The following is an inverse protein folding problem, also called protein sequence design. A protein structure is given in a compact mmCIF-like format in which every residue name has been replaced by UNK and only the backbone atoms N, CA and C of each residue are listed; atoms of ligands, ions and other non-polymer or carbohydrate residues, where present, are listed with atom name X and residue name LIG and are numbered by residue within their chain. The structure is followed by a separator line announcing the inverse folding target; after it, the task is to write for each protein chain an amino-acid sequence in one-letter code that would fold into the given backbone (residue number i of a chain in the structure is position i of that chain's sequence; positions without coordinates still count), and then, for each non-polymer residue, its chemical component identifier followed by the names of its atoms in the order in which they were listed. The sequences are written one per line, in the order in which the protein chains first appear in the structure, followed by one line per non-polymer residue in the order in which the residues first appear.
data_IF_939943343720
#
_entry.id   IF_939943343720
#
_cell.length_a   1.000
_cell.length_b   1.000
_cell.length_c   1.000
_cell.angle_alpha   90.00
_cell.angle_beta   90.00
_cell.angle_gamma   90.00
#
_symmetry.space_group_name_H-M   'P 1'
#
loop_
_entity.id
_entity.type
_entity.pdbx_description
1 polymer ?
#
# COMPACT_ATOMS: atom_id res chain seq x y z
N UNK A 1 -50.63 -10.48 -62.24
CA UNK A 1 -50.91 -10.30 -60.76
C UNK A 1 -49.48 -9.67 -60.24
N UNK A 2 -49.03 -8.37 -60.28
CA UNK A 2 -47.89 -7.92 -58.88
C UNK A 2 -48.04 -8.36 -57.91
N UNK A 3 -46.68 -8.35 -57.12
CA UNK A 3 -45.86 -7.63 -56.81
C UNK A 3 -44.67 -8.12 -56.14
N UNK A 4 -43.04 -7.77 -56.83
CA UNK A 4 -42.42 -6.98 -56.25
C UNK A 4 -41.35 -7.37 -55.23
N UNK A 5 -39.74 -7.46 -55.16
CA UNK A 5 -39.20 -7.53 -54.15
C UNK A 5 -38.78 -6.38 -53.14
N UNK A 6 -38.49 -6.41 -51.98
CA UNK A 6 -37.36 -5.71 -50.92
C UNK A 6 -38.48 -5.03 -50.43
N UNK A 7 -38.15 -4.40 -49.36
CA UNK A 7 -36.67 -4.67 -48.18
C UNK A 7 -36.25 -5.15 -46.97
N UNK A 8 -34.58 -4.96 -46.89
CA UNK A 8 -33.97 -5.12 -45.78
C UNK A 8 -34.20 -4.21 -45.00
N UNK A 9 -34.44 -4.19 -43.14
CA UNK A 9 -34.27 -3.09 -42.40
C UNK A 9 -32.81 -3.73 -41.83
N UNK A 10 -32.48 -2.62 -41.99
CA UNK A 10 -31.08 -2.24 -41.21
C UNK A 10 -30.47 -2.17 -39.84
N UNK A 11 -30.34 -2.19 -38.61
CA UNK A 11 -29.64 -1.87 -37.34
C UNK A 11 -30.35 -0.64 -36.68
N UNK A 12 -30.91 -0.74 -35.53
CA UNK A 12 -30.23 -0.22 -34.74
C UNK A 12 -30.37 -0.57 -33.37
N UNK A 13 -29.57 -1.25 -32.48
CA UNK A 13 -28.93 -1.73 -31.57
C UNK A 13 -29.12 -0.84 -30.37
N UNK A 14 -30.08 -0.22 -30.25
CA UNK A 14 -30.81 0.58 -29.20
C UNK A 14 -30.99 -0.62 -27.82
N UNK A 15 -30.08 -1.20 -27.85
CA UNK A 15 -29.86 -1.45 -26.16
C UNK A 15 -29.95 -0.72 -24.92
N UNK A 16 -30.38 -0.36 -23.81
CA UNK A 16 -30.28 0.05 -22.93
C UNK A 16 -30.54 1.32 -22.82
N UNK A 17 -30.83 2.42 -23.40
CA UNK A 17 -31.74 3.50 -23.00
C UNK A 17 -32.54 3.64 -21.86
N UNK A 18 -33.56 3.19 -21.75
CA UNK A 18 -34.76 2.72 -21.10
C UNK A 18 -34.12 1.94 -19.85
N UNK A 19 -33.63 1.21 -19.50
CA UNK A 19 -33.06 0.19 -18.68
C UNK A 19 -32.33 0.83 -17.49
N UNK A 20 -31.37 1.86 -18.11
CA UNK A 20 -30.61 2.63 -16.94
C UNK A 20 -31.17 3.95 -16.24
N UNK A 21 -32.77 4.40 -17.15
CA UNK A 21 -33.68 5.25 -16.52
C UNK A 21 -34.71 4.60 -15.77
N UNK A 22 -35.14 3.48 -16.37
CA UNK A 22 -36.06 2.69 -15.52
C UNK A 22 -35.31 2.21 -13.84
N UNK A 23 -34.29 2.04 -13.81
CA UNK A 23 -33.72 1.75 -12.35
C UNK A 23 -32.84 2.75 -11.62
N UNK A 24 -33.87 4.27 -11.94
CA UNK A 24 -33.27 5.32 -11.13
C UNK A 24 -31.84 5.65 -11.58
N UNK A 25 -31.00 5.12 -12.24
CA UNK A 25 -29.33 5.36 -12.75
C UNK A 25 -29.19 6.52 -12.94
N UNK A 26 -29.82 7.15 -13.82
CA UNK A 26 -29.80 8.62 -14.81
C UNK A 26 -30.08 9.44 -14.07
N UNK A 27 -29.37 10.68 -14.46
CA UNK A 27 -29.55 12.29 -13.87
C UNK A 27 -29.60 12.69 -15.51
N UNK A 28 -30.40 13.71 -15.93
CA UNK A 28 -30.53 14.53 -16.84
C UNK A 28 -29.52 16.20 -16.57
N UNK A 29 -28.11 16.13 -15.54
CA UNK A 29 -27.48 17.17 -15.51
C UNK A 29 -26.05 17.17 -15.82
N UNK A 30 -25.83 16.80 -17.21
CA UNK A 30 -24.87 17.48 -17.74
C UNK A 30 -25.10 18.96 -17.82
N UNK A 31 -24.15 19.98 -16.74
CA UNK A 31 -24.56 21.51 -16.40
C UNK A 31 -24.49 22.34 -17.99
N UNK A 32 -25.49 23.29 -18.39
CA UNK A 32 -25.51 24.19 -19.80
C UNK A 32 -23.98 24.85 -20.42
N UNK A 33 -22.92 24.63 -19.16
CA UNK A 33 -22.02 25.01 -19.59
C UNK A 33 -21.07 23.82 -20.44
N UNK A 34 -21.55 22.70 -20.30
CA UNK A 34 -20.86 21.53 -21.15
C UNK A 34 -21.16 22.00 -22.54
N UNK A 35 -20.81 23.14 -23.17
CA UNK A 35 -20.68 23.08 -24.68
C UNK A 35 -19.40 21.93 -25.34
N UNK A 36 -19.93 20.97 -26.07
CA UNK A 36 -19.03 20.04 -26.14
C UNK A 36 -17.76 20.59 -27.38
N UNK A 37 -16.57 19.82 -26.79
CA UNK A 37 -15.43 19.88 -27.36
C UNK A 37 -15.42 18.32 -28.53
N UNK A 38 -15.74 18.78 -29.49
CA UNK A 38 -15.61 17.59 -31.06
C UNK A 38 -14.37 16.95 -30.28
N UNK A 39 -14.41 15.79 -30.35
CA UNK A 39 -13.37 14.64 -30.09
C UNK A 39 -14.08 13.27 -31.06
N UNK A 40 -13.05 13.19 -32.22
CA UNK A 40 -13.38 12.37 -33.34
C UNK A 40 -12.64 10.85 -32.62
N UNK A 41 -13.84 9.94 -32.95
CA UNK A 41 -13.63 8.81 -32.61
C UNK A 41 -12.07 8.30 -32.89
N UNK A 42 -11.15 7.39 -31.87
CA UNK A 42 -10.24 6.87 -32.35
C UNK A 42 -10.30 5.35 -33.23
N UNK A 43 -9.28 5.04 -33.88
CA UNK A 43 -9.38 3.62 -34.52
C UNK A 43 -9.26 2.96 -33.67
N UNK A 44 -9.56 1.98 -33.43
CA UNK A 44 -10.08 0.56 -33.02
C UNK A 44 -9.13 0.57 -31.40
N UNK A 45 -9.72 -0.19 -30.84
CA UNK A 45 -9.36 -0.84 -29.65
C UNK A 45 -7.72 -1.43 -29.78
N UNK A 46 -6.88 -1.19 -28.70
CA UNK A 46 -5.43 -1.79 -29.22
C UNK A 46 -5.43 -2.51 -27.83
N UNK A 47 -5.71 -4.44 -28.00
CA UNK A 47 -5.69 -5.47 -26.94
C UNK A 47 -4.56 -5.10 -25.71
N UNK A 48 -3.51 -4.30 -26.08
CA UNK A 48 -2.10 -3.89 -25.43
C UNK A 48 -2.50 -3.11 -24.17
N UNK A 49 -2.40 -3.23 -22.76
CA UNK A 49 -2.71 -2.76 -21.82
C UNK A 49 -1.84 -1.38 -21.91
N UNK A 50 -2.39 -0.09 -21.88
CA UNK A 50 -1.46 1.27 -21.78
C UNK A 50 -0.70 1.12 -20.58
N UNK A 51 0.00 1.07 -20.85
CA UNK A 51 1.36 1.61 -19.36
C UNK A 51 1.83 3.21 -19.48
N UNK A 52 1.39 3.62 -19.08
CA UNK A 52 2.26 5.12 -18.88
C UNK A 52 0.95 5.99 -18.02
N UNK A 53 1.95 6.37 -16.83
CA UNK A 53 1.82 8.03 -16.16
C UNK A 53 1.96 8.88 -17.38
N UNK A 54 1.46 9.80 -17.76
CA UNK A 54 1.81 10.81 -18.84
C UNK A 54 1.52 12.26 -17.99
N UNK A 55 2.23 13.45 -18.53
CA UNK A 55 2.53 14.66 -17.58
C UNK A 55 0.83 15.63 -17.27
N UNK A 56 -0.41 14.55 -17.51
CA UNK A 56 -1.48 15.65 -17.39
C UNK A 56 -1.06 16.44 -16.10
N UNK A 57 -1.30 17.82 -16.75
CA UNK A 57 -1.22 18.85 -15.12
C UNK A 57 -2.39 18.18 -14.70
N UNK A 58 -3.54 17.70 -14.71
CA UNK A 58 -5.04 17.51 -14.36
C UNK A 58 -5.71 16.20 -15.00
N UNK A 59 -6.47 15.51 -13.82
CA UNK A 59 -7.48 14.80 -14.21
C UNK A 59 -8.24 14.55 -15.22
N UNK A 60 -8.58 16.01 -15.41
CA UNK A 60 -9.44 16.06 -16.83
C UNK A 60 -9.09 16.31 -18.21
N UNK A 61 -7.57 16.72 -18.41
CA UNK A 61 -6.65 16.50 -19.60
C UNK A 61 -6.47 15.04 -19.75
N UNK A 62 -6.60 13.74 -19.02
CA UNK A 62 -6.58 12.74 -18.91
C UNK A 62 -7.37 11.64 -19.22
N UNK A 63 -8.96 12.53 -18.71
CA UNK A 63 -10.01 11.80 -19.50
C UNK A 63 -10.25 12.63 -20.90
N UNK A 64 -9.72 13.68 -21.34
CA UNK A 64 -9.99 14.04 -22.93
C UNK A 64 -9.77 12.94 -23.73
N UNK A 65 -7.82 12.46 -22.99
CA UNK A 65 -7.24 11.21 -23.92
C UNK A 65 -7.61 9.96 -23.61
N UNK A 66 -8.43 9.36 -22.85
CA UNK A 66 -9.24 8.17 -22.41
C UNK A 66 -10.43 8.08 -23.53
N UNK A 67 -11.09 9.39 -23.84
CA UNK A 67 -12.12 9.43 -24.75
C UNK A 67 -10.80 9.58 -26.00
N UNK A 68 -10.03 9.99 -26.45
CA UNK A 68 -9.30 9.72 -27.94
C UNK A 68 -8.43 8.61 -28.01
N UNK A 69 -8.71 7.65 -27.12
CA UNK A 69 -8.23 6.12 -26.89
C UNK A 69 -9.19 5.34 -26.83
N UNK A 70 -10.73 5.99 -26.54
CA UNK A 70 -11.78 5.08 -26.99
C UNK A 70 -12.03 4.15 -25.54
N UNK A 71 -11.40 4.40 -24.39
CA UNK A 71 -11.77 4.01 -23.19
C UNK A 71 -13.44 4.50 -22.66
N UNK A 72 -13.23 5.58 -23.36
CA UNK A 72 -14.64 6.10 -22.13
C UNK A 72 -15.33 7.10 -23.99
N UNK A 73 -16.48 6.63 -24.28
CA UNK A 73 -17.74 7.05 -24.92
C UNK A 73 -18.72 7.64 -24.87
N UNK A 74 -19.20 8.31 -25.77
CA UNK A 74 -20.38 8.37 -25.59
C UNK A 74 -21.83 7.21 -25.60
N UNK A 75 -22.79 7.36 -25.15
CA UNK A 75 -23.60 6.01 -24.59
C UNK A 75 -22.90 4.72 -24.16
N UNK A 76 -22.05 4.89 -23.77
CA UNK A 76 -21.29 3.71 -22.93
C UNK A 76 -21.37 4.00 -21.01
N UNK A 77 -22.15 3.24 -20.59
CA UNK A 77 -22.40 3.29 -19.20
C UNK A 77 -21.11 3.23 -18.27
N UNK A 78 -20.94 4.76 -17.37
CA UNK A 78 -19.70 4.66 -16.85
C UNK A 78 -20.32 5.11 -15.28
N UNK A 79 -18.97 4.52 -14.74
CA UNK A 79 -19.21 4.20 -12.76
C UNK A 79 -17.75 5.04 -12.55
N UNK A 80 -18.69 6.73 -11.60
CA UNK A 80 -17.43 6.93 -10.88
C UNK A 80 -18.13 7.15 -9.25
N UNK A 81 -17.34 5.81 -8.39
CA UNK A 81 -17.95 5.45 -7.40
C UNK A 81 -16.72 6.62 -5.92
N UNK A 82 -16.20 7.76 -6.62
CA UNK A 82 -15.87 8.65 -5.95
C UNK A 82 -16.04 10.17 -6.38
N UNK A 83 -17.06 10.30 -7.11
CA UNK A 83 -17.84 11.20 -7.50
C UNK A 83 -17.30 12.41 -6.59
N UNK A 84 -18.01 13.90 -6.99
CA UNK A 84 -17.94 14.62 -6.04
C UNK A 84 -16.84 15.58 -5.62
N UNK A 85 -15.53 15.39 -5.92
CA UNK A 85 -14.64 15.93 -5.79
C UNK A 85 -13.79 15.87 -7.17
N UNK A 86 -12.68 16.42 -7.50
CA UNK A 86 -11.35 16.90 -8.21
C UNK A 86 -12.18 17.28 -9.30
N UNK A 87 -11.68 17.15 -10.27
CA UNK A 87 -11.68 18.11 -11.48
C UNK A 87 -12.19 16.83 -13.33
N UNK A 88 -12.05 15.38 -12.97
CA UNK A 88 -12.09 14.67 -13.56
C UNK A 88 -13.46 15.32 -15.03
N UNK A 89 -14.33 15.58 -14.72
CA UNK A 89 -15.41 15.78 -15.88
C UNK A 89 -15.40 17.22 -15.95
N UNK A 90 -14.29 17.41 -15.91
CA UNK A 90 -13.86 19.43 -16.21
C UNK A 90 -14.23 19.64 -17.81
N UNK A 91 -13.86 18.87 -18.52
CA UNK A 91 -13.04 18.89 -19.97
C UNK A 91 -14.01 18.36 -20.65
N UNK A 92 -14.07 17.24 -20.25
CA UNK A 92 -15.12 16.40 -20.95
C UNK A 92 -16.07 15.79 -20.14
N UNK A 93 -17.29 15.20 -20.45
CA UNK A 93 -18.52 14.49 -19.53
C UNK A 93 -18.83 13.42 -20.45
N UNK A 94 -19.07 11.99 -19.51
CA UNK A 94 -20.03 10.93 -19.97
C UNK A 94 -21.60 11.21 -20.26
N UNK A 95 -22.08 10.58 -21.40
CA UNK A 95 -23.26 10.62 -21.40
C UNK A 95 -24.56 9.97 -20.42
N UNK A 96 -23.67 8.73 -19.70
CA UNK A 96 -24.39 7.98 -18.97
C UNK A 96 -23.36 7.41 -17.89
N UNK A 97 -22.91 8.68 -16.79
CA UNK A 97 -22.76 8.73 -15.79
C UNK A 97 -23.42 8.63 -14.46
N UNK A 98 -23.08 7.07 -13.51
CA UNK A 98 -23.51 6.82 -12.23
C UNK A 98 -22.34 7.58 -11.37
N UNK A 99 -22.52 8.07 -10.83
CA UNK A 99 -21.73 8.49 -9.59
C UNK A 99 -22.47 8.57 -8.00
N UNK A 100 -21.18 8.45 -7.03
CA UNK A 100 -21.22 8.57 -5.95
C UNK A 100 -20.02 9.12 -5.10
N UNK A 101 -20.62 9.68 -4.03
CA UNK A 101 -19.52 10.32 -2.96
C UNK A 101 -19.50 9.20 -1.88
N UNK A 102 -19.05 9.14 -0.95
CA UNK A 102 -18.66 9.49 0.02
C UNK A 102 -19.85 9.58 1.31
N UNK A 103 -20.08 11.43 0.64
CA UNK A 103 -20.85 11.92 1.38
C UNK A 103 -22.46 11.90 0.95
N UNK A 104 -23.27 11.36 1.32
CA UNK A 104 -24.91 11.08 0.52
C UNK A 104 -25.13 12.51 0.13
N UNK A 105 -25.01 13.41 0.70
CA UNK A 105 -25.36 14.44 -0.25
C UNK A 105 -24.66 14.65 -1.51
N UNK A 106 -23.57 14.45 -1.80
CA UNK A 106 -22.46 15.04 -3.02
C UNK A 106 -23.05 13.60 -3.81
N UNK A 107 -23.24 12.78 -3.56
CA UNK A 107 -23.97 11.73 -3.97
C UNK A 107 -24.76 11.79 -5.20
N UNK A 108 -24.63 11.32 -6.40
CA UNK A 108 -26.09 11.88 -7.60
C UNK A 108 -27.09 10.40 -7.20
N UNK A 109 -26.36 9.50 -6.97
CA UNK A 109 -27.81 8.44 -6.20
C UNK A 109 -28.14 8.79 -5.03
N UNK A 110 -28.20 10.19 -4.41
CA UNK A 110 -28.71 9.82 -3.15
C UNK A 110 -27.86 9.20 -2.20
N UNK A 111 -27.34 8.42 -1.79
CA UNK A 111 -26.57 7.32 -1.38
C UNK A 111 -25.42 7.13 -1.26
N UNK A 112 -24.46 7.22 -0.34
CA UNK A 112 -23.10 6.90 -0.20
C UNK A 112 -23.04 5.12 -0.60
N UNK A 113 -21.76 4.89 -1.83
CA UNK A 113 -21.56 3.31 -2.34
C UNK A 113 -20.45 2.98 -1.78
N UNK A 114 -20.04 2.21 -1.11
CA UNK A 114 -19.37 1.75 -0.59
C UNK A 114 -17.81 1.07 -1.73
N UNK A 115 -17.27 1.77 -2.22
CA UNK A 115 -16.39 1.49 -3.37
C UNK A 115 -15.72 0.54 -3.52
N UNK A 116 -15.81 -0.65 -2.33
CA UNK A 116 -15.50 -1.92 -2.45
C UNK A 116 -15.91 -3.10 -2.25
N UNK A 117 -17.32 -2.50 -2.59
CA UNK A 117 -18.46 -3.37 -2.36
C UNK A 117 -19.51 -2.78 -3.11
N UNK A 118 -20.05 -2.40 -4.20
CA UNK A 118 -20.62 -1.94 -5.37
C UNK A 118 -21.96 -2.93 -4.97
N UNK A 119 -23.10 -1.95 -4.84
CA UNK A 119 -24.57 -2.65 -5.20
C UNK A 119 -24.65 -3.04 -6.94
N UNK A 120 -23.99 -3.58 -7.90
CA UNK A 120 -24.28 -3.81 -9.49
C UNK A 120 -24.15 -5.05 -9.37
N UNK A 121 -24.53 -5.06 -10.44
CA UNK A 121 -24.35 -6.47 -10.98
C UNK A 121 -22.91 -6.37 -11.61
N UNK A 122 -22.07 -7.62 -11.95
CA UNK A 122 -20.65 -7.99 -12.37
C UNK A 122 -21.04 -7.42 -13.83
N UNK A 123 -20.31 -6.77 -14.86
CA UNK A 123 -20.17 -6.30 -15.97
C UNK A 123 -21.18 -5.23 -16.79
N UNK A 124 -21.80 -4.95 -15.38
CA UNK A 124 -23.16 -3.93 -15.73
C UNK A 124 -21.98 -2.71 -16.39
N UNK A 125 -21.21 -2.11 -15.87
CA UNK A 125 -20.40 -0.48 -16.31
C UNK A 125 -19.34 -1.40 -17.33
N UNK A 126 -19.52 -0.54 -18.79
CA UNK A 126 -18.71 -0.68 -19.94
C UNK A 126 -17.09 0.21 -19.63
N UNK A 127 -17.29 1.05 -18.16
CA UNK A 127 -16.12 2.10 -18.19
C UNK A 127 -16.09 2.01 -16.35
N UNK A 128 -14.63 1.90 -15.47
CA UNK A 128 -15.23 2.56 -14.25
C UNK A 128 -13.78 3.64 -13.68
N UNK A 129 -14.29 4.87 -13.48
CA UNK A 129 -13.42 5.84 -13.37
C UNK A 129 -13.31 6.17 -11.98
N UNK A 130 -12.18 5.53 -11.01
CA UNK A 130 -11.77 6.46 -9.54
C UNK A 130 -11.26 6.83 -8.97
N UNK A 131 -10.65 7.55 -8.04
CA UNK A 131 -9.57 8.40 -7.36
C UNK A 131 -9.63 8.17 -5.89
N UNK A 132 -9.12 6.84 -5.86
CA UNK A 132 -9.55 6.67 -3.80
C UNK A 132 -8.33 7.67 -3.52
N UNK A 133 -8.57 7.64 -2.12
CA UNK A 133 -7.79 8.90 -0.93
C UNK A 133 -6.58 8.64 -0.92
N UNK A 134 -5.65 9.22 -1.14
CA UNK A 134 -4.21 9.15 -1.17
C UNK A 134 -3.44 8.76 0.12
N UNK A 135 -3.15 7.23 0.40
CA UNK A 135 -2.75 6.66 1.63
C UNK A 135 -1.44 6.66 1.34
N UNK A 136 -0.33 7.61 2.32
CA UNK A 136 0.83 8.25 2.46
C UNK A 136 1.30 7.79 3.45
N UNK A 137 2.63 7.52 3.53
CA UNK A 137 3.38 8.26 4.82
C UNK A 137 4.72 9.03 4.50
N UNK A 138 5.16 9.58 5.26
CA UNK A 138 6.49 10.63 5.12
C UNK A 138 7.56 10.01 4.31
N UNK A 139 8.49 10.68 4.17
CA UNK A 139 9.93 10.51 3.44
C UNK A 139 11.09 9.52 4.49
N UNK A 140 10.84 9.96 5.58
CA UNK A 140 11.66 9.38 6.66
C UNK A 140 11.45 7.68 6.51
N UNK A 141 9.97 7.36 6.77
CA UNK A 141 9.30 5.93 6.89
C UNK A 141 10.05 5.31 6.53
N UNK A 142 10.77 3.82 7.21
CA UNK A 142 11.39 3.05 6.60
C UNK A 142 10.26 1.39 6.13
N UNK A 143 10.93 0.55 5.01
CA UNK A 143 10.20 -0.57 5.15
C UNK A 143 11.02 -1.77 4.48
N UNK A 144 11.25 -2.61 5.91
CA UNK A 144 11.34 -3.98 5.61
C UNK A 144 11.73 -4.64 4.60
N UNK A 145 12.73 -4.72 3.83
CA UNK A 145 13.08 -5.74 2.06
C UNK A 145 13.94 -6.95 3.43
N UNK A 146 13.59 -7.66 2.44
CA UNK A 146 14.59 -9.03 2.38
C UNK A 146 15.97 -8.68 2.46
N UNK A 147 16.15 -7.71 1.88
CA UNK A 147 18.18 -7.29 1.92
C UNK A 147 17.59 -6.26 2.72
N UNK A 148 17.08 -6.05 4.27
CA UNK A 148 17.28 -4.88 5.17
C UNK A 148 16.40 -3.41 5.14
N UNK A 149 16.00 -2.76 6.12
CA UNK A 149 14.79 -1.37 6.01
C UNK A 149 15.89 -0.54 5.02
N UNK A 150 14.63 -0.16 4.27
CA UNK A 150 14.58 0.99 3.20
C UNK A 150 13.98 2.36 3.14
N UNK A 151 14.36 3.10 2.18
CA UNK A 151 13.28 3.94 2.20
C UNK A 151 12.90 4.22 0.94
N UNK A 152 12.04 5.08 0.65
CA UNK A 152 10.46 4.85 -0.24
C UNK A 152 11.87 5.46 -1.93
N UNK A 153 13.08 5.71 -1.96
CA UNK A 153 13.75 6.24 -3.06
C UNK A 153 14.67 5.07 -3.06
N UNK A 154 15.00 3.59 -2.13
CA UNK A 154 15.75 2.46 -2.72
C UNK A 154 15.37 1.36 -2.73
N UNK A 155 13.63 1.40 -2.86
CA UNK A 155 12.70 0.33 -3.02
C UNK A 155 12.57 0.32 -4.25
N UNK A 156 12.55 -1.11 -4.95
CA UNK A 156 12.49 -1.57 -6.52
C UNK A 156 11.26 -2.38 -6.82
N UNK A 157 10.34 -2.50 -7.39
CA UNK A 157 9.18 -3.09 -7.80
C UNK A 157 9.70 -4.41 -8.36
N UNK A 158 8.96 -5.47 -7.03
CA UNK A 158 9.58 -7.26 -7.28
C UNK A 158 10.38 -7.40 -6.12
N UNK A 159 10.63 -6.67 -5.68
CA UNK A 159 11.63 -6.77 -4.50
C UNK A 159 10.52 -7.36 -2.93
N UNK A 160 10.93 -8.15 -2.42
CA UNK A 160 9.80 -8.69 -1.10
C UNK A 160 10.30 -7.73 0.35
N UNK A 161 9.33 -7.40 0.70
CA UNK A 161 8.55 -6.58 1.47
C UNK A 161 8.02 -7.92 2.75
N UNK A 162 8.53 -7.43 3.68
CA UNK A 162 7.79 -7.92 4.89
C UNK A 162 6.86 -7.41 5.47
N UNK A 163 5.26 -7.92 5.06
CA UNK A 163 3.80 -7.40 5.42
C UNK A 163 3.56 -7.74 6.11
N UNK A 164 2.43 -7.47 7.09
CA UNK A 164 1.45 -8.04 7.43
C UNK A 164 -0.02 -9.33 7.28
N UNK A 165 -0.51 -9.84 6.92
CA UNK A 165 -1.66 -10.83 6.99
C UNK A 165 -2.58 -10.51 8.05
N UNK A 166 -3.25 -9.58 7.65
CA UNK A 166 -4.66 -9.09 8.68
C UNK A 166 -5.37 -10.41 8.72
N UNK A 167 -5.58 -11.18 8.07
CA UNK A 167 -6.68 -12.14 8.99
C UNK A 167 -5.60 -13.14 10.00
N UNK A 168 -4.99 -13.83 9.25
CA UNK A 168 -3.98 -15.13 10.31
C UNK A 168 -3.67 -14.34 11.37
N UNK A 169 -3.07 -13.15 11.28
CA UNK A 169 -1.96 -12.26 12.08
C UNK A 169 -0.35 -12.09 11.91
N UNK A 170 -0.17 -13.53 10.79
CA UNK A 170 0.97 -13.52 10.81
C UNK A 170 1.95 -12.90 9.99
N UNK A 171 3.00 -12.45 10.20
CA UNK A 171 4.11 -11.83 8.76
C UNK A 171 4.41 -12.88 8.02
N UNK A 172 4.73 -12.43 6.86
CA UNK A 172 4.79 -13.10 5.44
C UNK A 172 5.67 -11.72 4.61
N UNK A 173 6.23 -12.55 3.67
CA UNK A 173 6.68 -12.11 2.44
C UNK A 173 6.04 -11.68 1.35
N UNK A 174 6.49 -10.41 0.55
CA UNK A 174 5.26 -10.66 -0.50
C UNK A 174 6.22 -9.48 -1.54
N UNK A 175 6.14 -9.47 -2.59
CA UNK A 175 6.58 -8.43 -3.83
C UNK A 175 5.80 -7.28 -3.78
N UNK A 176 6.79 -6.30 -4.00
CA UNK A 176 6.64 -4.15 -4.12
C UNK A 176 5.88 -4.60 -5.08
N UNK A 177 4.73 -4.25 -5.53
CA UNK A 177 4.06 -4.26 -6.93
C UNK A 177 3.98 -2.86 -7.51
N UNK A 178 4.09 -1.77 -6.72
CA UNK A 178 4.35 -0.42 -6.89
C UNK A 178 4.78 0.45 -5.70
N UNK A 179 5.71 2.10 -6.51
CA UNK A 179 6.10 2.63 -5.28
C UNK A 179 5.25 3.97 -6.31
N UNK A 180 4.32 4.32 -4.82
CA UNK A 180 3.62 6.08 -4.95
C UNK A 180 3.91 7.14 -4.44
N UNK A 181 4.79 7.46 -5.25
CA UNK A 181 5.32 8.93 -4.97
C UNK A 181 4.47 9.94 -4.96
N UNK A 182 4.01 11.28 -4.19
CA UNK A 182 3.50 12.32 -4.52
C UNK A 182 3.62 13.36 -4.42
N UNK A 183 3.78 14.31 -5.34
CA UNK A 183 4.37 15.88 -4.90
C UNK A 183 4.29 16.12 -3.59
N UNK A 184 4.96 17.14 -3.23
CA UNK A 184 5.09 17.48 -1.94
C UNK A 184 4.56 19.02 -2.02
N UNK A 185 3.06 18.73 -1.08
CA UNK A 185 1.93 19.25 -0.85
C UNK A 185 1.99 19.73 0.90
N UNK A 186 1.46 20.84 0.95
CA UNK A 186 1.04 21.21 2.55
C UNK A 186 -0.77 19.87 2.42
N UNK A 187 -0.68 19.08 3.51
CA UNK A 187 -1.35 18.41 3.85
C UNK A 187 -1.62 18.03 5.51
N UNK A 188 -2.85 17.83 5.74
CA UNK A 188 -3.09 17.47 7.17
C UNK A 188 -2.74 16.43 6.88
N UNK A 189 -2.15 15.64 8.56
CA UNK A 189 -1.70 14.39 8.78
C UNK A 189 -1.01 13.83 9.70
N UNK A 190 -1.53 12.96 10.46
CA UNK A 190 -0.92 12.13 11.52
C UNK A 190 0.23 12.37 12.29
N UNK A 191 0.50 12.55 12.99
CA UNK A 191 2.13 12.60 13.75
C UNK A 191 1.87 11.56 15.14
N UNK A 192 2.44 10.36 15.26
CA UNK A 192 2.54 9.40 15.86
C UNK A 192 3.85 9.04 16.93
N UNK A 193 4.36 9.77 17.87
CA UNK A 193 5.63 9.48 18.69
C UNK A 193 5.23 8.27 20.21
N UNK A 194 6.30 7.89 20.22
CA UNK A 194 6.02 6.72 21.25
C UNK A 194 7.30 6.10 21.51
N UNK A 195 7.64 5.60 22.51
CA UNK A 195 9.21 4.37 22.68
C UNK A 195 9.41 3.37 21.82
N UNK A 196 8.66 3.41 21.07
CA UNK A 196 9.38 1.80 19.87
C UNK A 196 8.56 1.93 18.72
N UNK A 197 7.46 3.36 18.27
CA UNK A 197 7.30 3.65 16.82
C UNK A 197 7.14 4.95 16.66
N UNK A 198 7.04 5.69 15.55
CA UNK A 198 7.04 6.78 15.56
C UNK A 198 6.19 6.66 13.72
N UNK A 199 5.82 7.34 13.46
CA UNK A 199 5.22 7.53 12.01
C UNK A 199 4.13 8.80 11.94
N UNK A 200 4.59 9.63 10.78
CA UNK A 200 3.81 10.40 9.96
C UNK A 200 2.72 10.10 8.69
N UNK A 201 1.96 10.21 8.68
CA UNK A 201 0.51 9.80 7.64
C UNK A 201 -0.11 10.66 7.05
N UNK A 202 -0.69 10.60 6.09
CA UNK A 202 -1.99 11.22 5.90
C UNK A 202 -3.07 10.63 6.50
N UNK A 203 -4.24 11.77 6.54
CA UNK A 203 -5.51 11.02 7.65
C UNK A 203 -6.14 9.78 7.11
N UNK A 204 -6.61 9.67 6.23
CA UNK A 204 -6.79 8.84 5.41
C UNK A 204 -5.77 7.08 4.99
N UNK A 205 -4.53 7.36 6.02
CA UNK A 205 -3.62 6.00 5.93
C UNK A 205 -4.10 5.02 6.83
N UNK A 206 -4.48 3.93 5.79
CA UNK A 206 -5.05 2.64 7.51
C UNK A 206 -3.84 1.96 7.81
N UNK A 207 -4.84 1.34 9.32
CA UNK A 207 -3.59 0.80 10.28
C UNK A 207 -4.39 -0.58 10.37
N UNK A 208 -3.50 -1.67 10.72
CA UNK A 208 -4.22 -2.80 11.04
C UNK A 208 -3.83 -2.64 12.25
N UNK A 209 -5.44 -2.45 13.19
CA UNK A 209 -5.10 -2.03 14.64
C UNK A 209 -5.85 -3.39 15.69
N UNK A 210 -5.30 -3.57 16.89
CA UNK A 210 -6.07 -4.56 18.04
C UNK A 210 -6.90 -3.74 19.14
N UNK A 211 -8.07 -3.83 18.52
CA UNK A 211 -8.82 -2.76 19.22
C UNK A 211 -9.71 -3.65 20.63
N UNK A 212 -9.48 -3.14 21.61
CA UNK A 212 -10.00 -3.94 22.97
C UNK A 212 -11.60 -3.42 22.69
N UNK A 213 -12.38 -4.84 22.78
CA UNK A 213 -13.52 -5.59 23.13
C UNK A 213 -14.33 -5.72 24.79
N UNK A 214 -14.78 -5.26 25.20
CA UNK A 214 -15.40 -5.78 26.59
C UNK A 214 -16.99 -6.79 26.53
N UNK A 215 -16.68 -8.38 26.74
CA UNK A 215 -17.62 -8.28 26.29
C UNK A 215 -17.58 -8.98 28.52
N UNK A 216 -18.74 -8.28 28.72
CA UNK A 216 -18.76 -8.93 30.58
C UNK A 216 -17.72 -8.68 31.07
N UNK A 217 -17.27 -9.43 32.04
CA UNK A 217 -15.97 -9.42 32.73
C UNK A 217 -14.70 -9.53 32.08
N UNK A 218 -14.50 -10.07 30.87
CA UNK A 218 -13.87 -10.40 29.87
C UNK A 218 -13.11 -9.41 28.75
N UNK A 219 -11.66 -8.99 28.95
CA UNK A 219 -10.99 -8.51 27.90
C UNK A 219 -11.19 -9.08 26.70
N UNK A 220 -11.36 -8.76 25.79
CA UNK A 220 -11.04 -9.40 24.07
C UNK A 220 -10.25 -8.28 23.43
N UNK A 221 -9.46 -8.78 22.24
CA UNK A 221 -8.74 -8.06 21.36
C UNK A 221 -9.14 -8.17 20.00
N UNK A 222 -9.43 -7.45 19.15
CA UNK A 222 -10.11 -7.66 17.75
C UNK A 222 -9.42 -7.33 16.74
N UNK A 223 -9.03 -8.12 15.71
CA UNK A 223 -8.47 -7.23 15.03
C UNK A 223 -9.38 -6.42 13.75
N UNK A 224 -8.68 -5.06 13.42
CA UNK A 224 -10.05 -3.93 12.63
C UNK A 224 -8.74 -3.33 11.85
N UNK A 225 -9.30 -2.50 10.66
CA UNK A 225 -8.42 -1.26 10.11
C UNK A 225 -9.45 -0.02 10.85
N UNK A 226 -8.31 0.69 11.17
CA UNK A 226 -8.97 2.65 11.27
C UNK A 226 -8.27 3.13 10.39
N UNK A 227 -8.60 4.05 10.14
CA UNK A 227 -7.65 5.22 9.54
C UNK A 227 -7.03 5.85 10.43
N UNK A 228 -5.86 7.03 10.12
CA UNK A 228 -5.15 8.17 10.78
C UNK A 228 -6.08 8.69 11.76
N UNK A 229 -7.08 9.67 11.00
CA UNK A 229 -8.43 10.10 11.61
C UNK A 229 -8.74 9.58 12.48
N UNK A 230 -9.26 8.31 12.56
CA UNK A 230 -9.80 7.65 13.46
C UNK A 230 -9.26 6.73 14.54
N UNK A 231 -7.91 6.51 14.34
CA UNK A 231 -7.39 5.85 15.16
C UNK A 231 -6.77 6.31 16.55
N UNK A 232 -7.41 5.51 17.77
CA UNK A 232 -7.92 6.06 19.23
C UNK A 232 -6.38 5.75 20.18
N UNK A 233 -6.49 6.59 21.07
CA UNK A 233 -5.18 6.20 22.41
C UNK A 233 -5.00 4.74 22.68
N UNK A 234 -6.25 4.13 22.65
CA UNK A 234 -6.44 2.42 23.25
C UNK A 234 -6.18 1.74 21.93
N UNK A 235 -6.03 1.84 20.58
CA UNK A 235 -5.80 1.04 19.77
C UNK A 235 -4.55 0.83 19.57
N UNK A 236 -4.01 -0.72 19.45
CA UNK A 236 -2.70 -1.26 19.49
C UNK A 236 -2.54 -1.34 18.27
N UNK A 237 -1.64 -0.87 17.35
CA UNK A 237 -1.10 -0.76 16.31
C UNK A 237 0.17 -2.21 16.48
N UNK A 238 -0.36 -3.65 15.68
CA UNK A 238 0.93 -4.16 15.50
C UNK A 238 2.23 -4.28 15.44
N UNK A 239 3.32 -4.18 15.91
CA UNK A 239 4.85 -3.44 15.43
C UNK A 239 5.30 -4.85 15.28
N UNK A 240 5.18 -6.03 15.19
CA UNK A 240 6.16 -7.27 15.11
C UNK A 240 4.66 -8.56 15.32
N UNK A 241 4.70 -8.97 14.83
CA UNK A 241 4.49 -10.42 14.00
C UNK A 241 5.21 -11.29 14.08
N UNK A 242 4.53 -12.47 14.49
CA UNK A 242 5.21 -14.38 13.84
C UNK A 242 5.31 -14.27 12.45
N UNK A 243 6.94 -14.42 11.88
CA UNK A 243 6.88 -14.71 10.39
C UNK A 243 6.17 -16.45 10.46
N UNK A 244 5.33 -16.38 8.90
CA UNK A 244 4.52 -17.42 9.02
C UNK A 244 6.08 -18.27 8.22
N UNK A 245 7.05 -17.62 7.83
CA UNK A 245 7.91 -18.76 6.75
C UNK A 245 9.52 -18.22 7.38
N UNK A 246 9.56 -18.49 8.91
CA UNK A 246 10.67 -18.86 9.65
C UNK A 246 11.49 -20.20 8.89
N UNK A 247 13.01 -19.81 8.01
CA UNK A 247 13.92 -20.72 7.99
C UNK A 247 13.96 -21.52 8.74
N UNK A 248 14.27 -22.63 8.65
CA UNK A 248 13.83 -24.20 9.44
C UNK A 248 15.48 -24.54 9.49
N UNK A 249 16.19 -24.10 8.68
CA UNK A 249 17.93 -24.52 8.52
C UNK A 249 18.81 -22.95 9.31
N UNK A 250 19.21 -23.46 10.41
CA UNK A 250 20.57 -22.25 10.69
C UNK A 250 21.50 -22.10 9.89
N UNK A 251 21.38 -20.50 9.39
CA UNK A 251 22.84 -20.36 8.53
C UNK A 251 23.86 -20.04 9.38
N UNK A 252 23.86 -19.96 10.74
CA UNK A 252 24.90 -19.62 11.62
C UNK A 252 24.74 -20.46 12.75
N UNK A 253 26.10 -20.66 13.78
CA UNK A 253 26.05 -21.66 14.37
C UNK A 253 25.43 -21.33 15.67
N UNK A 254 24.54 -21.43 17.08
CA UNK A 254 24.27 -20.74 17.90
C UNK A 254 25.63 -20.27 18.80
N UNK A 255 26.97 -20.71 18.96
CA UNK A 255 27.82 -20.24 18.83
C UNK A 255 28.19 -18.81 18.36
N UNK A 256 28.35 -18.79 17.22
CA UNK A 256 29.01 -17.66 16.51
C UNK A 256 27.74 -16.07 16.73
N UNK A 257 26.44 -16.77 16.22
CA UNK A 257 25.07 -16.05 17.00
C UNK A 257 25.73 -15.82 18.38
N UNK A 258 25.73 -16.04 19.09
CA UNK A 258 26.46 -15.79 21.00
C UNK A 258 27.31 -14.50 21.05
N UNK A 259 28.30 -14.79 20.27
CA UNK A 259 29.56 -14.32 20.17
C UNK A 259 29.18 -12.86 19.55
N UNK A 260 28.56 -12.79 18.77
CA UNK A 260 28.35 -11.84 17.54
C UNK A 260 27.45 -10.75 18.36
N UNK A 261 26.32 -11.34 18.99
CA UNK A 261 25.78 -10.86 19.96
C UNK A 261 26.33 -10.25 21.40
N UNK A 262 27.33 -10.73 21.96
CA UNK A 262 28.04 -10.36 23.06
C UNK A 262 29.21 -9.24 22.37
N UNK A 263 29.68 -9.34 20.78
CA UNK A 263 30.44 -8.29 20.41
C UNK A 263 29.41 -6.97 19.86
N UNK A 264 28.45 -7.36 20.03
CA UNK A 264 27.37 -6.02 19.25
C UNK A 264 26.91 -5.17 20.97
N UNK A 265 26.78 -5.87 22.05
CA UNK A 265 26.08 -5.23 23.13
C UNK A 265 28.00 -4.57 23.94
N UNK A 266 29.00 -5.31 23.96
CA UNK A 266 29.86 -5.35 24.73
C UNK A 266 31.15 -5.53 24.55
N UNK A 267 30.82 -5.60 22.85
CA UNK A 267 32.08 -5.46 22.16
C UNK A 267 33.57 -4.18 21.59
N UNK A 268 34.51 -4.53 21.56
CA UNK A 268 35.03 -3.33 21.13
C UNK A 268 36.14 -3.66 19.95
N UNK A 269 36.47 -2.75 18.83
CA UNK A 269 37.25 -2.97 17.85
C UNK A 269 38.00 -2.22 18.21
N UNK A 270 39.74 -2.87 18.41
CA UNK A 270 41.15 -2.09 18.50
C UNK A 270 41.87 -2.05 17.48
N UNK A 271 41.91 -0.93 16.77
CA UNK A 271 42.95 -0.57 15.45
C UNK A 271 44.66 -1.23 16.15
N UNK A 272 45.45 -1.93 15.34
CA UNK A 272 46.82 -1.92 15.58
C UNK A 272 47.24 -0.52 15.14
N UNK A 273 48.75 -0.18 16.06
CA UNK A 273 49.08 0.78 15.96
C UNK A 273 49.83 1.16 14.41
N UNK A 274 50.28 2.16 14.24
CA UNK A 274 51.00 2.07 13.17
C UNK A 274 52.01 1.29 12.86
N UNK A 275 51.97 0.38 12.10
CA UNK A 275 52.65 -0.79 11.83
C UNK A 275 52.82 -1.80 12.23
N UNK A 276 51.50 -2.16 12.90
CA UNK A 276 51.40 -3.40 13.24
C UNK A 276 50.09 -3.77 12.32
N UNK A 277 49.85 -4.93 11.97
CA UNK A 277 49.01 -5.42 10.96
C UNK A 277 48.09 -5.88 11.46
N UNK A 278 47.68 -6.60 12.61
CA UNK A 278 45.96 -6.90 13.23
C UNK A 278 45.75 -5.91 13.86
N UNK A 279 44.18 -5.82 13.38
CA UNK A 279 43.13 -5.11 13.63
C UNK A 279 42.52 -6.16 14.99
N UNK A 280 42.29 -6.12 16.04
CA UNK A 280 41.28 -7.19 16.56
C UNK A 280 40.09 -6.72 17.16
N UNK A 281 39.21 -7.70 17.81
CA UNK A 281 37.98 -7.16 18.86
C UNK A 281 37.73 -8.19 19.66
N UNK A 282 37.63 -6.81 20.93
CA UNK A 282 37.78 -7.46 22.20
C UNK A 282 36.32 -7.45 22.71
N UNK A 283 35.61 -8.33 23.41
CA UNK A 283 34.75 -8.29 24.56
C UNK A 283 35.11 -8.04 26.22
N UNK A 284 34.38 -7.55 26.92
CA UNK A 284 34.90 -6.85 28.55
C UNK A 284 33.27 -7.41 28.88
N UNK A 285 33.53 -8.20 30.06
CA UNK A 285 32.96 -8.63 31.03
C UNK A 285 33.04 -8.68 32.36
N UNK A 286 32.87 -8.47 33.40
CA UNK A 286 33.05 -8.65 34.88
C UNK A 286 32.85 -9.95 35.22
N UNK A 287 34.41 -10.58 35.42
CA UNK A 287 34.11 -11.95 36.01
C UNK A 287 33.66 -11.63 37.49
N UNK A 288 33.40 -10.87 38.25
CA UNK A 288 33.37 -10.69 39.84
C UNK A 288 32.26 -11.00 39.74
N UNK A 289 31.45 -9.93 39.12
CA UNK A 289 30.03 -9.78 39.16
C UNK A 289 28.87 -10.36 38.11
N UNK A 290 29.27 -10.70 36.64
CA UNK A 290 28.76 -11.64 35.41
C UNK A 290 30.08 -12.58 35.26
N UNK A 291 30.28 -13.80 36.38
CA UNK A 291 31.01 -14.86 35.95
C UNK A 291 30.31 -16.06 35.38
N UNK A 292 29.10 -15.87 35.01
CA UNK A 292 28.19 -17.20 34.29
C UNK A 292 28.20 -16.16 32.99
N UNK A 293 28.27 -15.11 32.59
CA UNK A 293 28.20 -14.10 31.47
C UNK A 293 29.79 -14.66 30.68
N UNK A 294 30.79 -14.54 31.73
CA UNK A 294 32.24 -14.74 31.38
C UNK A 294 32.51 -16.14 30.51
N UNK A 295 31.83 -17.47 31.41
CA UNK A 295 31.83 -18.27 31.10
C UNK A 295 31.17 -18.82 30.24
N UNK A 296 29.86 -18.27 29.33
CA UNK A 296 29.08 -18.31 28.22
C UNK A 296 30.15 -17.78 26.95
N UNK A 297 30.53 -16.43 26.89
CA UNK A 297 31.43 -16.08 26.32
C UNK A 297 32.40 -16.44 26.14
N UNK A 298 33.02 -17.65 26.81
CA UNK A 298 34.23 -18.71 26.48
C UNK A 298 33.92 -19.56 25.56
N UNK A 299 32.90 -20.32 26.09
CA UNK A 299 32.30 -21.40 25.63
C UNK A 299 31.79 -21.31 24.14
N UNK A 300 31.26 -19.76 24.29
CA UNK A 300 31.19 -19.47 22.45
C UNK A 300 31.99 -19.22 21.74
N UNK A 301 33.05 -18.63 22.13
CA UNK A 301 34.49 -18.22 21.56
C UNK A 301 35.35 -19.65 20.85
N UNK A 302 35.21 -20.65 22.61
CA UNK A 302 35.71 -21.91 22.10
C UNK A 302 35.25 -22.97 21.18
N UNK A 303 33.79 -22.81 20.71
CA UNK A 303 33.03 -23.46 20.06
C UNK A 303 33.20 -22.83 18.93
N UNK A 304 33.48 -21.61 18.67
CA UNK A 304 33.07 -21.11 16.96
C UNK A 304 34.40 -21.33 16.73
N UNK A 305 36.03 -20.60 17.06
CA UNK A 305 36.86 -20.10 16.68
C UNK A 305 37.90 -21.08 17.39
N UNK A 306 37.84 -22.45 17.92
CA UNK A 306 38.47 -22.84 18.99
C UNK A 306 39.31 -22.72 20.37
N UNK A 307 40.23 -23.18 20.43
CA UNK A 307 40.48 -23.26 22.18
C UNK A 307 41.48 -21.88 22.10
N UNK A 308 41.72 -21.21 23.46
CA UNK A 308 42.60 -20.00 23.45
C UNK A 308 43.95 -20.63 23.12
N UNK A 309 44.53 -19.23 22.59
CA UNK A 309 46.07 -19.79 21.13
C UNK A 309 47.22 -18.47 22.46
N UNK A 310 47.02 -17.59 23.56
CA UNK A 310 47.62 -17.21 24.39
C UNK A 310 48.05 -15.80 23.66
N UNK A 311 47.66 -15.50 22.65
CA UNK A 311 48.22 -14.56 21.62
C UNK A 311 47.89 -13.02 22.16
N UNK A 312 47.33 -13.06 22.91
CA UNK A 312 45.98 -11.72 23.85
C UNK A 312 45.69 -11.91 25.44
N UNK A 313 46.99 -11.64 26.13
CA UNK A 313 46.69 -12.03 27.41
C UNK A 313 45.44 -11.11 28.09
N UNK A 314 44.72 -11.58 28.77
CA UNK A 314 43.72 -11.26 29.38
C UNK A 314 44.60 -10.05 30.55
N UNK A 315 43.76 -8.40 30.18
CA UNK A 315 44.14 -7.85 30.91
C UNK A 315 42.75 -7.10 32.19
N UNK A 316 43.26 -7.36 33.32
CA UNK A 316 42.20 -7.68 34.49
C UNK A 316 41.27 -8.28 34.73
#
# INVERSE_FOLDING_TARGET
MSASAAPAVELAGTVDRLTVIDRGLWQPNAPERFDTVPVEPPAAFHDDPVLRANPWPSNSEMIVDLVRLGYLGRGRLTMDPTFGKGNWWRLWWPELLVGSDLDPVKSPTGTSIAFTNLPYEDGLFEAATFDPPYVCVDEETEILTADGWRKWDQVLVGQLAYGLDHESGEGTWAPIEDVIVLPAKDREVLSLEGQSHSSITTLDHRWPILRRRRSGESRTYEREFTTSRDLKADDRVPLAARCRDLPTEASHSDAFVEVVAWFWTEGHLERGRRGEQLSYGKISQSHVVNEPNCERIRSALAAEFGPDNGLFPRTG
#
